data_IF_928674357048
#
_entry.id   IF_928674357048
#
_cell.length_a   1.000
_cell.length_b   1.000
_cell.length_c   1.000
_cell.angle_alpha   90.00
_cell.angle_beta   90.00
_cell.angle_gamma   90.00
#
_symmetry.space_group_name_H-M   'P 1'
#
loop_
_entity.id
_entity.type
_entity.pdbx_description
1 polymer ?
#
# COMPACT_ATOMS: atom_id res chain seq x y z
N UNK A 1 10.72 4.64 13.63
CA UNK A 1 9.20 3.48 13.68
C UNK A 1 8.10 4.22 13.39
N UNK A 2 7.37 4.81 13.06
CA UNK A 2 6.02 4.98 13.52
C UNK A 2 5.09 4.23 13.32
N UNK A 3 4.24 4.18 14.59
CA UNK A 3 2.99 3.34 14.54
C UNK A 3 1.83 4.01 14.44
N UNK A 4 1.24 3.46 13.32
CA UNK A 4 -0.24 4.19 13.09
C UNK A 4 -1.07 2.78 13.61
N UNK A 5 -2.14 3.21 14.86
CA UNK A 5 -3.25 2.61 15.02
C UNK A 5 -4.49 3.08 14.47
N UNK A 6 -5.41 2.36 13.59
CA UNK A 6 -6.31 2.48 13.21
C UNK A 6 -6.28 3.31 12.03
N UNK A 7 -7.89 3.53 11.39
CA UNK A 7 -7.91 4.08 10.49
C UNK A 7 -7.24 6.25 10.64
N UNK A 8 -7.63 6.37 12.01
CA UNK A 8 -7.59 8.21 12.24
C UNK A 8 -5.70 7.84 12.36
N UNK A 9 -5.55 7.24 13.27
CA UNK A 9 -3.91 7.16 12.95
C UNK A 9 -2.86 7.02 11.78
N UNK A 10 -3.20 6.13 10.65
CA UNK A 10 -2.90 6.04 9.20
C UNK A 10 -2.98 7.74 8.73
N UNK A 11 -4.61 8.06 9.05
CA UNK A 11 -4.33 9.12 8.15
C UNK A 11 -3.98 10.72 8.61
N UNK A 12 -3.43 10.63 10.11
CA UNK A 12 -2.48 11.35 11.01
C UNK A 12 -0.99 11.52 10.47
N UNK A 13 -0.98 9.76 10.37
CA UNK A 13 0.98 9.19 10.04
C UNK A 13 0.94 10.02 8.28
N UNK A 14 -0.37 9.98 7.72
CA UNK A 14 -0.21 10.25 6.08
C UNK A 14 -0.15 12.15 6.21
N UNK A 15 -1.27 12.65 6.84
CA UNK A 15 -0.52 14.30 6.98
C UNK A 15 0.34 14.69 7.27
N UNK A 16 1.49 13.74 8.29
CA UNK A 16 2.83 14.39 8.63
C UNK A 16 3.79 14.03 7.71
N UNK A 17 3.42 13.05 6.51
CA UNK A 17 4.74 12.92 5.96
C UNK A 17 3.99 12.21 4.57
N UNK A 18 5.11 11.66 3.69
CA UNK A 18 5.34 10.94 2.74
C UNK A 18 6.01 9.47 3.01
N UNK A 19 5.16 8.11 2.52
CA UNK A 19 5.83 7.42 2.23
C UNK A 19 6.45 7.11 0.31
N UNK A 20 7.45 6.06 0.22
CA UNK A 20 7.12 5.39 -0.27
C UNK A 20 6.27 4.35 -1.60
N UNK A 21 5.98 3.39 -0.12
CA UNK A 21 5.14 2.42 -0.13
C UNK A 21 4.25 2.29 1.34
N UNK A 22 3.10 1.86 1.39
CA UNK A 22 2.52 1.74 2.05
C UNK A 22 1.48 0.28 1.68
N UNK A 23 2.15 -0.76 2.88
CA UNK A 23 1.42 -2.07 2.46
C UNK A 23 0.25 -2.32 3.40
N UNK A 24 -1.09 -2.34 2.91
CA UNK A 24 -2.50 -3.02 3.66
C UNK A 24 -2.88 -4.29 3.91
N UNK A 25 -2.58 -5.00 4.59
CA UNK A 25 -2.76 -6.38 5.17
C UNK A 25 -3.75 -6.76 5.25
N UNK A 26 -4.00 -8.60 4.75
CA UNK A 26 -5.02 -9.14 4.81
C UNK A 26 -6.40 -8.60 5.99
N UNK A 27 -5.82 -8.22 7.10
CA UNK A 27 -6.48 -7.65 8.40
C UNK A 27 -7.59 -7.01 7.99
N UNK A 28 -7.65 -6.21 7.01
CA UNK A 28 -8.49 -5.03 6.80
C UNK A 28 -9.98 -5.50 6.70
N UNK A 29 -10.95 -4.72 7.36
CA UNK A 29 -12.03 -4.55 6.71
C UNK A 29 -12.42 -4.77 5.05
N UNK A 30 -13.49 -4.89 4.49
CA UNK A 30 -14.04 -4.23 2.91
C UNK A 30 -13.75 -2.98 3.28
N UNK A 31 -14.51 -2.33 4.32
CA UNK A 31 -14.35 -0.89 3.93
C UNK A 31 -12.97 -0.36 3.72
N UNK A 32 -12.33 -0.41 5.02
CA UNK A 32 -11.04 -0.10 5.09
C UNK A 32 -9.72 -0.47 3.57
N UNK A 33 -10.27 -0.84 3.03
CA UNK A 33 -9.30 -1.74 1.85
C UNK A 33 -9.74 -0.44 0.40
N UNK A 34 -10.92 0.04 0.68
CA UNK A 34 -11.40 0.88 -0.37
C UNK A 34 -10.74 2.60 0.18
N UNK A 35 -10.91 2.51 1.53
CA UNK A 35 -10.70 4.56 2.05
C UNK A 35 -9.69 4.46 2.17
N UNK A 36 -8.51 3.26 2.68
CA UNK A 36 -7.19 3.79 2.83
C UNK A 36 -6.51 3.90 1.54
N UNK A 37 -6.64 3.22 0.35
CA UNK A 37 -5.89 3.57 -0.76
C UNK A 37 -5.83 5.16 -1.17
N UNK A 38 -6.99 5.43 -1.18
CA UNK A 38 -7.69 6.42 -1.82
C UNK A 38 -7.13 7.89 -0.92
N UNK A 39 -7.35 7.69 0.55
CA UNK A 39 -6.48 8.35 1.51
C UNK A 39 -4.74 8.60 1.26
N UNK A 40 -4.46 7.30 0.97
CA UNK A 40 -3.08 7.63 0.51
C UNK A 40 -2.79 8.60 -0.75
N UNK A 41 -3.59 8.40 -1.57
CA UNK A 41 -3.24 9.13 -3.15
C UNK A 41 -3.55 10.04 -2.93
N UNK A 42 -4.97 10.52 -2.08
CA UNK A 42 -5.54 11.72 -1.77
C UNK A 42 -4.13 12.73 -1.25
N UNK A 43 -3.35 12.34 0.05
CA UNK A 43 -2.37 13.14 0.51
C UNK A 43 -1.35 13.44 0.17
N UNK A 44 -0.65 12.20 -0.98
CA UNK A 44 0.62 11.63 -1.57
C UNK A 44 0.21 11.16 -2.71
N UNK A 45 0.00 11.46 -3.95
CA UNK A 45 -0.14 10.64 -5.00
C UNK A 45 1.04 10.08 -5.61
N UNK A 46 2.04 10.58 -5.19
CA UNK A 46 3.14 9.56 -5.62
C UNK A 46 3.52 8.19 -4.74
N UNK A 47 2.63 8.19 -3.71
CA UNK A 47 3.11 7.29 -2.67
C UNK A 47 2.33 5.66 -3.27
N UNK A 48 2.97 4.61 -3.17
CA UNK A 48 2.68 3.21 -4.19
C UNK A 48 1.70 2.66 -2.77
N UNK A 49 0.76 2.09 -3.38
CA UNK A 49 -0.07 1.64 -2.43
C UNK A 49 -0.12 -0.31 -2.72
N UNK A 50 0.38 -1.34 -2.15
CA UNK A 50 0.24 -2.97 -2.03
C UNK A 50 -0.84 -3.12 -1.02
N UNK A 51 -1.77 -3.97 -1.72
CA UNK A 51 -2.62 -4.87 -1.25
C UNK A 51 -2.82 -6.55 -1.19
N UNK A 52 -2.63 -6.60 0.16
CA UNK A 52 -2.89 -8.35 0.36
C UNK A 52 -3.75 -8.40 0.53
N UNK A 53 -4.70 -8.93 -0.80
CA UNK A 53 -5.98 -9.63 -0.56
C UNK A 53 -6.26 -10.62 -1.64
N UNK A 54 -7.36 -11.21 -1.76
CA UNK A 54 -7.71 -12.47 -2.50
C UNK A 54 -8.78 -12.09 -3.82
N UNK A 55 -9.56 -10.20 -3.53
CA UNK A 55 -10.90 -10.61 -3.99
C UNK A 55 -10.88 -9.91 -6.00
N UNK A 56 -9.36 -10.06 -6.00
CA UNK A 56 -9.03 -10.23 -7.27
C UNK A 56 -9.74 -8.10 -8.31
N UNK A 57 -10.59 -7.87 -7.46
CA UNK A 57 -11.40 -6.12 -7.47
C UNK A 57 -10.26 -5.07 -8.12
N UNK A 58 -9.97 -4.60 -9.31
CA UNK A 58 -8.78 -3.70 -9.37
C UNK A 58 -9.49 -2.55 -8.95
N UNK A 59 -8.75 -2.14 -7.71
CA UNK A 59 -9.28 -0.95 -6.87
C UNK A 59 -8.29 0.46 -8.14
N UNK A 60 -9.06 1.54 -8.31
CA UNK A 60 -8.68 2.69 -9.12
C UNK A 60 -7.20 3.19 -8.36
N UNK A 61 -7.00 3.21 -6.84
CA UNK A 61 -6.06 3.79 -5.87
C UNK A 61 -4.83 2.73 -5.57
N UNK A 62 -4.97 1.29 -6.07
CA UNK A 62 -4.31 0.16 -5.74
C UNK A 62 -3.21 0.26 -6.74
N UNK A 63 -1.90 0.04 -6.47
CA UNK A 63 -0.76 0.10 -7.88
C UNK A 63 -0.19 -1.62 -7.69
N UNK A 64 -0.64 -1.89 -6.71
CA UNK A 64 -0.36 -3.61 -6.71
C UNK A 64 -1.37 -4.70 -6.06
N UNK A 65 -1.61 -5.72 -6.40
CA UNK A 65 -2.04 -6.77 -5.07
C UNK A 65 -1.10 -8.01 -4.88
N UNK A 66 -0.98 -8.63 -3.73
CA UNK A 66 -0.91 -9.57 -3.47
C UNK A 66 -1.85 -10.52 -2.87
N UNK A 67 -1.84 -12.00 -3.49
CA UNK A 67 -2.92 -13.12 -2.94
C UNK A 67 -2.93 -13.21 -1.15
N UNK A 68 -4.06 -13.28 -0.21
CA UNK A 68 -3.64 -13.73 1.06
C UNK A 68 -2.89 -14.78 0.84
N UNK A 69 -2.28 -15.25 1.95
CA UNK A 69 -1.34 -16.70 2.11
C UNK A 69 -0.69 -17.16 1.40
N UNK A 70 -0.17 -15.80 0.78
CA UNK A 70 1.46 -16.17 0.18
C UNK A 70 2.09 -16.08 1.04
N UNK A 71 3.81 -16.72 1.07
CA UNK A 71 4.54 -16.28 1.90
C UNK A 71 5.23 -14.93 2.27
N UNK A 72 6.37 -14.72 2.94
CA UNK A 72 7.05 -13.30 3.24
C UNK A 72 7.52 -12.96 1.99
N UNK A 73 8.27 -14.41 1.75
CA UNK A 73 9.09 -14.31 0.49
C UNK A 73 8.83 -13.75 -0.89
N UNK A 74 7.73 -14.38 -1.23
CA UNK A 74 6.54 -13.33 -1.93
C UNK A 74 6.31 -12.13 -2.10
N UNK A 75 5.90 -11.71 -0.85
CA UNK A 75 5.68 -10.68 -0.38
C UNK A 75 6.99 -9.49 -0.89
N UNK A 76 7.94 -9.71 -0.01
CA UNK A 76 9.03 -9.05 -0.39
C UNK A 76 9.97 -9.07 -1.95
N UNK A 77 9.53 -10.10 -2.64
CA UNK A 77 9.81 -9.74 -4.21
C UNK A 77 8.95 -9.04 -4.46
N UNK A 78 7.92 -9.11 -4.53
CA UNK A 78 6.57 -7.90 -4.98
C UNK A 78 6.88 -6.77 -4.55
N UNK A 79 7.54 -6.03 -3.52
CA UNK A 79 7.57 -4.98 -2.80
C UNK A 79 9.44 -4.74 -3.81
N UNK A 80 10.05 -5.40 -4.13
CA UNK A 80 11.30 -5.00 -4.54
C UNK A 80 11.00 -4.74 -5.95
N UNK A 81 9.73 -5.36 -6.76
CA UNK A 81 9.45 -5.50 -8.06
C UNK A 81 8.51 -4.11 -8.05
N UNK A 82 8.09 -3.52 -7.13
CA UNK A 82 7.50 -2.21 -7.07
C UNK A 82 8.23 -1.28 -7.01
N UNK A 83 9.70 -1.33 -6.12
CA UNK A 83 10.61 -0.36 -5.96
C UNK A 83 11.29 -0.35 -7.01
N UNK A 84 11.81 -0.88 -7.78
CA UNK A 84 12.48 -0.94 -8.77
C UNK A 84 11.60 -0.55 -9.90
N UNK A 85 10.70 -0.86 -10.44
CA UNK A 85 10.29 -0.25 -11.21
C UNK A 85 9.58 1.47 -11.78
N UNK A 86 9.66 2.44 -9.97
CA UNK A 86 9.26 3.06 -9.98
C UNK A 86 11.31 4.21 -10.23
N UNK A 87 12.03 3.45 -10.20
CA UNK A 87 13.40 4.28 -10.35
C UNK A 87 13.36 3.86 -12.00
N UNK A 88 12.83 4.36 -12.60
CA UNK A 88 13.52 4.52 -14.06
C UNK A 88 15.09 4.98 -13.67
N UNK A 89 15.95 4.21 -13.88
CA UNK A 89 17.65 4.25 -13.69
C UNK A 89 17.65 5.95 -15.04
N UNK A 90 17.96 7.08 -14.49
CA UNK A 90 18.63 8.29 -14.66
C UNK A 90 20.07 7.38 -15.19
N UNK A 91 20.29 6.53 -16.44
CA UNK A 91 21.98 6.72 -16.78
C UNK A 91 22.70 8.49 -17.27
#
# INVERSE_FOLDING_TARGET
>A
MDTAVGRKGVEEALRRDAFDLVVLGPTLSKNDRHHLPYMVKKFHQGTRVLVMHTDGERHPYVDANLETGRSIDALLEKISGMLAAGHGISR
#
